data_IF_466522114956
#
_entry.id   IF_466522114956
#
_cell.length_a   1.000
_cell.length_b   1.000
_cell.length_c   1.000
_cell.angle_alpha   90.00
_cell.angle_beta   90.00
_cell.angle_gamma   90.00
#
_symmetry.space_group_name_H-M   'P 1'
#
loop_
_entity.id
_entity.type
_entity.pdbx_description
1 polymer ?
#
# COMPACT_ATOMS: atom_id res chain seq x y z
N UNK A 1 -1.27 13.77 -2.14
CA UNK A 1 -2.00 13.86 -0.69
C UNK A 1 -1.02 12.99 0.26
N UNK A 2 -0.65 13.54 1.60
CA UNK A 2 -0.52 12.92 2.81
C UNK A 2 -1.68 12.77 3.17
N UNK A 3 -1.38 11.58 4.43
CA UNK A 3 -2.15 11.22 5.32
C UNK A 3 -3.63 12.38 5.96
N UNK A 4 -4.72 11.84 5.79
CA UNK A 4 -5.46 12.99 6.65
C UNK A 4 -5.45 13.03 8.06
N UNK A 5 -6.17 14.14 8.47
CA UNK A 5 -6.00 14.20 9.95
C UNK A 5 -6.86 13.15 10.57
N UNK A 6 -6.02 12.59 11.91
CA UNK A 6 -7.04 11.58 12.96
C UNK A 6 -8.44 11.79 12.79
N UNK A 7 -8.82 10.56 12.48
CA UNK A 7 -10.60 10.16 12.06
C UNK A 7 -11.28 9.28 13.01
N UNK A 8 -12.55 9.44 13.65
CA UNK A 8 -13.10 8.50 14.32
C UNK A 8 -13.37 7.45 14.27
N UNK A 9 -12.61 6.17 14.34
CA UNK A 9 -12.95 4.81 13.99
C UNK A 9 -11.89 4.23 12.86
N UNK A 10 -10.60 4.88 12.81
CA UNK A 10 -9.59 4.78 11.96
C UNK A 10 -9.00 3.78 12.50
N UNK A 11 -8.51 2.59 11.70
CA UNK A 11 -7.64 1.54 12.28
C UNK A 11 -6.15 1.73 11.95
N UNK A 12 -5.90 2.40 12.31
CA UNK A 12 -4.37 2.50 12.25
C UNK A 12 -4.03 2.72 14.11
N UNK A 13 -2.85 2.59 14.68
CA UNK A 13 -2.28 3.03 15.71
C UNK A 13 -1.10 4.58 15.09
N UNK A 14 -1.48 5.59 15.71
CA UNK A 14 -0.39 6.63 15.15
C UNK A 14 0.76 6.63 15.70
N UNK A 15 0.58 5.78 17.22
CA UNK A 15 1.86 5.97 17.99
C UNK A 15 3.15 5.17 17.49
N UNK A 16 2.90 4.23 16.76
CA UNK A 16 3.65 3.10 15.89
C UNK A 16 3.60 2.97 14.43
N UNK A 17 5.26 3.49 14.49
CA UNK A 17 5.45 3.74 12.67
C UNK A 17 6.15 2.38 12.46
N UNK A 18 5.61 1.69 11.52
CA UNK A 18 6.48 0.94 10.86
C UNK A 18 7.37 1.30 9.52
N UNK A 19 8.26 0.68 8.81
CA UNK A 19 8.89 0.59 7.78
C UNK A 19 9.25 -0.57 6.85
N UNK A 20 8.89 -0.41 5.45
CA UNK A 20 8.86 -1.31 4.60
C UNK A 20 9.65 -0.36 3.32
N UNK A 21 9.99 -1.25 2.69
CA UNK A 21 10.56 -1.20 0.90
C UNK A 21 10.01 -1.29 -0.08
N UNK A 22 9.11 -0.32 -1.16
CA UNK A 22 8.74 -0.30 -2.31
C UNK A 22 9.75 0.00 -2.89
N UNK A 23 9.58 -0.58 -4.24
CA UNK A 23 10.55 -0.60 -5.38
C UNK A 23 12.12 0.11 -5.37
N UNK A 24 12.58 -0.68 -4.12
CA UNK A 24 14.09 -0.44 -3.36
C UNK A 24 13.84 0.97 -2.76
N UNK A 25 12.58 1.66 -1.91
CA UNK A 25 12.64 3.07 -1.62
C UNK A 25 12.07 2.68 -0.42
N UNK A 26 12.19 3.30 1.00
CA UNK A 26 11.91 2.89 1.94
C UNK A 26 10.28 3.68 2.22
N UNK A 27 9.30 3.40 2.65
CA UNK A 27 8.26 3.77 3.15
C UNK A 27 7.82 3.62 4.25
N UNK A 28 7.17 4.86 4.51
CA UNK A 28 6.73 4.69 6.45
C UNK A 28 4.91 4.29 6.41
N UNK A 29 4.42 4.15 7.30
CA UNK A 29 3.60 3.15 7.59
C UNK A 29 3.04 3.26 9.00
N UNK A 30 2.09 3.33 9.39
CA UNK A 30 1.46 2.94 10.78
C UNK A 30 1.18 1.91 11.20
N UNK A 31 1.45 1.11 12.42
CA UNK A 31 0.47 -0.32 12.47
C UNK A 31 -1.02 -0.23 12.10
N UNK A 32 -1.34 -1.27 11.72
CA UNK A 32 -2.82 -1.47 10.88
C UNK A 32 -2.92 -0.90 9.40
N UNK A 33 -2.18 0.04 8.94
CA UNK A 33 -1.88 -0.14 7.76
C UNK A 33 -1.84 -1.21 6.72
N UNK A 34 -2.54 -1.09 5.37
CA UNK A 34 -2.32 -2.12 4.32
C UNK A 34 -1.36 -1.41 3.67
N UNK A 35 -0.30 -2.36 2.70
CA UNK A 35 0.61 -1.79 1.60
C UNK A 35 -0.12 -0.62 1.00
N UNK A 36 -1.31 -0.71 0.85
CA UNK A 36 -1.77 0.21 -0.30
C UNK A 36 -2.17 1.55 0.11
N UNK A 37 -2.84 1.64 1.62
CA UNK A 37 -2.91 2.46 2.30
C UNK A 37 -1.75 3.32 2.90
N UNK A 38 -0.25 2.53 2.77
CA UNK A 38 0.37 3.20 3.20
C UNK A 38 1.53 3.64 2.18
N UNK A 39 1.34 3.20 0.77
CA UNK A 39 1.69 4.09 -0.17
C UNK A 39 1.25 4.98 -0.90
N UNK A 40 -0.21 5.19 -0.50
CA UNK A 40 -1.13 6.18 -0.67
C UNK A 40 -0.99 7.61 0.40
N UNK A 41 -0.32 7.26 1.28
CA UNK A 41 -0.44 8.29 2.17
C UNK A 41 0.91 8.71 2.12
N UNK A 42 2.25 7.81 1.51
CA UNK A 42 3.63 7.91 0.92
C UNK A 42 3.55 8.95 0.03
N UNK A 43 1.95 9.69 -1.06
CA UNK A 43 1.78 9.90 -2.22
C UNK A 43 2.01 8.94 -3.44
N UNK A 44 2.51 7.65 -2.99
CA UNK A 44 2.22 6.90 -4.06
C UNK A 44 1.78 6.37 -4.75
N UNK A 45 1.13 6.93 -6.34
CA UNK A 45 0.28 6.60 -6.84
C UNK A 45 -0.17 5.15 -7.93
N UNK A 46 0.94 5.03 -8.74
CA UNK A 46 1.26 4.08 -9.58
C UNK A 46 1.94 2.98 -8.29
N UNK A 47 0.85 1.79 -8.37
CA UNK A 47 1.73 0.87 -7.89
C UNK A 47 1.98 -0.57 -8.91
N UNK A 48 1.41 -0.80 -9.86
CA UNK A 48 1.85 -1.28 -11.15
C UNK A 48 1.32 -0.44 -12.54
N UNK A 49 1.51 -1.22 -13.73
CA UNK A 49 1.16 -1.13 -14.89
C UNK A 49 -0.30 -2.03 -15.60
N UNK A 50 -1.19 -1.72 -16.41
CA UNK A 50 -1.80 -2.73 -17.14
C UNK A 50 -0.92 -3.29 -18.19
N UNK A 51 -1.12 -4.20 -18.04
CA UNK A 51 -0.23 -5.24 -19.28
C UNK A 51 -0.46 -4.75 -20.30
N UNK A 52 -1.22 -4.54 -21.02
CA UNK A 52 -1.63 -4.01 -22.72
C UNK A 52 -0.96 -3.24 -22.56
N UNK A 53 -1.33 -2.29 -22.35
CA UNK A 53 -0.99 -0.63 -22.60
C UNK A 53 -0.34 -0.05 -21.68
N UNK A 54 -0.01 -0.27 -20.74
CA UNK A 54 0.97 0.24 -19.90
C UNK A 54 0.68 1.69 -19.28
N UNK A 55 -0.57 1.58 -18.72
CA UNK A 55 -1.42 2.71 -18.04
C UNK A 55 -0.91 2.42 -16.72
N UNK A 56 -0.65 3.90 -15.69
CA UNK A 56 -0.47 3.48 -13.95
C UNK A 56 -2.03 3.09 -13.64
N UNK A 57 -1.34 2.43 -12.67
CA UNK A 57 -2.51 1.37 -11.85
C UNK A 57 -1.88 1.73 -10.58
N UNK A 58 -3.52 1.65 -9.70
CA UNK A 58 -2.84 1.75 -8.02
C UNK A 58 -4.59 1.16 -7.08
N UNK A 59 -4.77 1.75 -6.45
CA UNK A 59 -5.96 1.74 -5.63
C UNK A 59 -7.30 2.12 -6.54
N UNK A 60 -8.35 1.01 -6.33
CA UNK A 60 -9.35 1.64 -7.06
C UNK A 60 -10.28 1.13 -6.20
N UNK A 61 -10.74 -0.39 -5.53
CA UNK A 61 -12.02 -0.78 -4.91
C UNK A 61 -11.90 -0.67 -3.65
N UNK A 62 -10.26 -1.29 -3.00
CA UNK A 62 -9.93 -1.10 -1.86
C UNK A 62 -10.82 -2.83 -1.53
N UNK A 63 -11.61 -3.00 -1.55
CA UNK A 63 -11.85 -4.75 -1.44
C UNK A 63 -11.55 -5.40 -1.77
N UNK A 64 -9.97 -5.75 -2.35
CA UNK A 64 -9.73 -6.86 -2.78
C UNK A 64 -10.03 -7.27 -3.85
N UNK A 65 -11.05 -6.97 -4.86
CA UNK A 65 -11.82 -7.57 -5.75
C UNK A 65 -11.21 -7.03 -7.15
N UNK A 66 -10.58 -6.05 -7.32
CA UNK A 66 -9.45 -5.64 -8.67
C UNK A 66 -8.38 -5.95 -8.79
N UNK A 67 -8.19 -6.39 -10.01
CA UNK A 67 -6.66 -6.67 -10.26
C UNK A 67 -5.54 -5.42 -10.21
N UNK A 68 -5.79 -3.79 -9.92
CA UNK A 68 -5.79 -2.70 -10.25
C UNK A 68 -4.19 -2.64 -8.90
N UNK A 69 -3.98 -3.51 -8.33
CA UNK A 69 -3.28 -2.78 -6.62
C UNK A 69 -2.22 -4.28 -6.91
N UNK A 70 -2.47 -5.13 -7.57
CA UNK A 70 -1.61 -6.13 -7.79
C UNK A 70 0.34 -5.93 -7.59
N UNK A 71 1.04 -6.22 -6.09
CA UNK A 71 2.19 -6.34 -5.65
C UNK A 71 3.41 -7.48 -5.51
N UNK A 72 4.49 -7.26 -5.87
CA UNK A 72 4.54 -8.99 -5.33
C UNK A 72 5.62 -8.12 -3.91
N UNK A 73 5.26 -9.34 -2.65
CA UNK A 73 5.74 -9.64 -1.48
C UNK A 73 6.52 -10.55 -1.04
N UNK A 74 7.58 -9.91 -0.48
CA UNK A 74 8.56 -11.12 -0.11
C UNK A 74 8.74 -12.15 -0.72
N UNK A 75 8.70 -11.85 -2.05
CA UNK A 75 8.62 -13.37 -3.25
C UNK A 75 7.53 -14.03 -3.64
N UNK A 76 6.57 -13.27 -3.36
CA UNK A 76 5.15 -13.92 -3.40
C UNK A 76 4.57 -12.92 -4.52
N UNK A 77 3.94 -13.15 -5.55
CA UNK A 77 3.49 -12.36 -6.48
C UNK A 77 2.18 -12.15 -6.41
N UNK A 78 1.40 -11.35 -6.97
CA UNK A 78 0.40 -10.95 -6.96
C UNK A 78 -0.43 -10.94 -5.95
N UNK A 79 0.35 -10.37 -4.62
CA UNK A 79 -0.36 -10.09 -3.66
C UNK A 79 -1.35 -8.56 -3.80
N UNK A 80 -2.34 -8.86 -3.05
CA UNK A 80 -3.32 -6.86 -3.48
C UNK A 80 -2.75 -6.37 -1.91
N UNK A 81 -2.08 -5.30 -2.72
CA UNK A 81 -1.57 -4.28 -1.70
C UNK A 81 -3.15 -3.50 -0.84
N UNK A 82 -4.11 -3.69 -1.08
CA UNK A 82 -5.31 -2.97 -0.56
C UNK A 82 -5.21 -3.67 0.49
N UNK A 83 -5.07 -4.91 1.20
CA UNK A 83 -5.70 -5.67 1.53
C UNK A 83 -4.52 -6.39 2.53
N UNK A 84 -3.62 -6.34 2.44
CA UNK A 84 -2.21 -6.99 2.80
C UNK A 84 -1.54 -6.03 3.78
N UNK A 85 -1.70 -6.23 4.99
CA UNK A 85 -1.02 -5.59 6.00
C UNK A 85 -0.07 -5.45 5.86
N UNK A 86 0.75 -4.43 6.39
CA UNK A 86 2.06 -3.90 6.50
C UNK A 86 2.79 -4.82 7.92
N UNK A 87 3.89 -5.01 7.51
CA UNK A 87 5.01 -5.74 8.56
C UNK A 87 5.59 -5.07 8.23
N UNK A 88 6.89 -4.80 9.56
CA UNK A 88 8.71 -3.98 9.62
C UNK A 88 9.14 -5.11 8.72
N UNK A 89 9.86 -4.06 8.04
CA UNK A 89 10.69 -4.43 7.16
C UNK A 89 10.85 -5.50 5.79
N UNK A 90 9.47 -5.35 5.23
CA UNK A 90 8.99 -6.18 4.44
C UNK A 90 9.31 -5.81 2.73
N UNK A 91 9.07 -6.18 2.06
CA UNK A 91 9.88 -6.00 0.69
C UNK A 91 8.71 -6.23 -0.68
#
# INVERSE_FOLDING_TARGET
>A
MTRLDPQPGERIARSTTLSFTFDGKLVEALEGDTIGSALYASGRRTFTRSFKYHRPRGLLCCAGQCANCLVDVDGAPGVRACTEPVREGMQ
#
